data_IF_736595162328
#
_entry.id   IF_736595162328
#
_cell.length_a   1.000
_cell.length_b   1.000
_cell.length_c   1.000
_cell.angle_alpha   90.00
_cell.angle_beta   90.00
_cell.angle_gamma   90.00
#
_symmetry.space_group_name_H-M   'P 1'
#
loop_
_entity.id
_entity.type
_entity.pdbx_description
1 polymer ?
#
# COMPACT_ATOMS: atom_id res chain seq x y z
N UNK A 1 21.69 -21.54 19.73
CA UNK A 1 21.35 -21.91 18.30
C UNK A 1 20.24 -22.39 18.24
N UNK A 2 18.97 -21.74 17.21
CA UNK A 2 17.55 -22.43 17.31
C UNK A 2 17.65 -23.65 16.54
N UNK A 3 17.54 -24.71 16.80
CA UNK A 3 17.49 -26.39 16.66
C UNK A 3 16.94 -26.12 15.33
N UNK A 4 17.07 -25.74 14.01
CA UNK A 4 16.56 -25.72 12.50
C UNK A 4 16.02 -27.53 12.66
N UNK A 5 14.93 -27.69 11.90
CA UNK A 5 14.03 -28.73 11.68
C UNK A 5 14.51 -29.17 10.19
N UNK A 6 15.37 -30.74 10.38
CA UNK A 6 15.89 -31.17 8.80
C UNK A 6 14.46 -31.86 8.30
N UNK A 7 14.42 -32.25 7.18
CA UNK A 7 13.65 -32.91 6.01
C UNK A 7 12.86 -34.20 6.78
N UNK A 8 13.38 -34.96 7.13
CA UNK A 8 13.17 -36.01 8.46
C UNK A 8 12.22 -35.59 9.41
N UNK A 9 12.06 -34.50 10.15
CA UNK A 9 11.68 -34.46 11.13
C UNK A 9 10.37 -33.55 10.81
N UNK A 10 10.52 -32.55 9.94
CA UNK A 10 9.67 -32.15 9.18
C UNK A 10 8.41 -33.00 8.53
N UNK A 11 8.86 -33.92 8.11
CA UNK A 11 7.67 -35.15 8.13
C UNK A 11 7.28 -35.90 8.19
N UNK A 12 7.75 -35.80 9.25
CA UNK A 12 7.40 -36.79 10.49
C UNK A 12 6.57 -36.39 11.84
N UNK A 13 6.64 -34.49 11.80
CA UNK A 13 6.08 -33.82 12.46
C UNK A 13 4.74 -33.74 11.53
N UNK A 14 4.38 -33.47 10.47
CA UNK A 14 3.34 -33.41 9.64
C UNK A 14 3.23 -34.81 8.87
N UNK A 15 3.03 -35.93 9.39
CA UNK A 15 2.84 -37.51 9.62
C UNK A 15 2.41 -37.63 7.58
N UNK A 16 3.07 -37.12 7.07
CA UNK A 16 3.58 -37.33 5.39
C UNK A 16 4.43 -37.74 4.51
N UNK A 17 4.66 -38.62 3.74
CA UNK A 17 5.80 -40.03 2.72
C UNK A 17 6.80 -38.86 2.58
N UNK A 18 5.88 -37.59 2.07
CA UNK A 18 6.71 -36.52 1.09
C UNK A 18 6.12 -35.40 1.16
N UNK A 19 6.30 -33.95 0.50
CA UNK A 19 5.48 -32.81 0.51
C UNK A 19 4.68 -32.64 -0.22
N UNK A 20 4.51 -33.45 -1.38
CA UNK A 20 3.41 -33.63 -2.66
C UNK A 20 2.03 -34.31 -1.71
N UNK A 21 2.64 -35.10 -0.71
CA UNK A 21 1.38 -35.32 -0.14
C UNK A 21 0.77 -34.51 1.01
N UNK A 22 1.27 -32.99 1.46
CA UNK A 22 0.42 -31.97 1.90
C UNK A 22 -0.66 -32.05 1.42
N UNK A 23 -1.89 -31.98 2.50
CA UNK A 23 -2.84 -31.59 2.12
C UNK A 23 -3.21 -30.48 3.27
N UNK A 24 -4.93 -30.13 2.94
CA UNK A 24 -5.35 -28.76 3.23
C UNK A 24 -5.55 -28.63 5.34
N UNK A 25 -5.79 -29.57 5.99
CA UNK A 25 -5.26 -29.58 6.74
C UNK A 25 -4.44 -29.53 7.75
N UNK A 26 -3.45 -30.10 6.80
CA UNK A 26 -1.64 -30.14 7.38
C UNK A 26 -1.22 -28.45 7.16
N UNK A 27 -1.79 -27.75 6.06
CA UNK A 27 -1.18 -26.44 5.54
C UNK A 27 -0.95 -26.02 6.48
N UNK A 28 -1.78 -25.53 8.05
CA UNK A 28 -1.24 -24.50 8.87
C UNK A 28 -0.08 -25.42 9.63
N UNK A 29 0.06 -26.50 9.91
CA UNK A 29 1.53 -27.24 10.52
C UNK A 29 2.30 -26.79 9.77
N UNK A 30 2.36 -26.91 8.74
CA UNK A 30 3.49 -27.34 7.43
C UNK A 30 3.88 -25.23 7.86
N UNK A 31 2.98 -24.72 7.31
CA UNK A 31 3.53 -22.89 7.28
C UNK A 31 3.88 -22.53 8.48
N UNK A 32 3.40 -22.75 9.85
CA UNK A 32 3.96 -23.15 11.01
C UNK A 32 5.47 -23.02 11.27
N UNK A 33 6.06 -24.12 10.97
CA UNK A 33 6.97 -25.43 10.79
C UNK A 33 8.27 -24.42 9.96
N UNK A 34 7.52 -23.56 9.09
CA UNK A 34 8.03 -23.09 8.00
C UNK A 34 9.50 -22.35 8.73
N UNK A 35 9.49 -21.65 9.38
CA UNK A 35 10.33 -20.54 10.15
C UNK A 35 11.56 -21.47 10.61
N UNK A 36 11.37 -22.65 11.36
CA UNK A 36 11.67 -23.42 12.40
C UNK A 36 12.78 -24.07 11.20
N UNK A 37 12.53 -24.80 9.85
CA UNK A 37 13.22 -25.57 9.03
C UNK A 37 14.55 -25.07 8.86
N UNK A 38 15.47 -25.87 8.26
CA UNK A 38 16.45 -25.44 7.54
C UNK A 38 16.45 -25.03 6.12
N UNK A 39 16.68 -23.84 6.20
CA UNK A 39 16.65 -23.16 4.56
C UNK A 39 16.50 -23.81 3.37
N UNK A 40 17.21 -25.13 3.18
CA UNK A 40 17.49 -26.09 1.76
C UNK A 40 16.26 -27.07 2.16
N UNK A 41 16.00 -26.94 3.44
CA UNK A 41 14.19 -28.03 3.83
C UNK A 41 13.04 -27.44 3.12
N UNK A 42 13.09 -26.13 3.27
CA UNK A 42 12.23 -24.95 3.81
C UNK A 42 11.65 -25.15 1.97
N UNK A 43 13.03 -24.48 1.11
CA UNK A 43 13.22 -24.69 -0.22
C UNK A 43 12.80 -25.90 -0.87
N UNK A 44 13.37 -26.81 -0.90
CA UNK A 44 12.54 -28.21 -1.25
C UNK A 44 11.59 -28.29 -0.78
N UNK A 45 10.99 -28.14 -0.11
CA UNK A 45 9.45 -28.24 0.54
C UNK A 45 8.15 -27.59 -0.07
N UNK A 46 8.94 -26.37 -0.51
CA UNK A 46 7.74 -25.09 -1.20
C UNK A 46 8.33 -25.54 -2.84
N UNK A 47 9.14 -25.75 -3.23
CA UNK A 47 9.24 -26.29 -4.62
C UNK A 47 8.16 -27.86 -5.35
N UNK A 48 7.77 -28.55 -4.11
CA UNK A 48 6.91 -29.44 -4.54
C UNK A 48 5.21 -29.16 -4.37
N UNK A 49 5.16 -28.03 -3.90
CA UNK A 49 4.01 -26.95 -4.09
C UNK A 49 3.93 -26.88 -5.60
N UNK A 50 2.61 -27.33 -6.18
CA UNK A 50 2.31 -27.27 -7.32
C UNK A 50 2.01 -25.83 -7.59
N UNK A 51 2.69 -24.67 -8.95
CA UNK A 51 2.63 -23.49 -9.24
C UNK A 51 2.97 -22.59 -7.59
N UNK A 52 3.48 -22.58 -7.14
CA UNK A 52 3.74 -21.91 -5.93
C UNK A 52 4.56 -20.94 -5.86
N UNK A 53 5.73 -21.00 -6.99
CA UNK A 53 6.54 -19.25 -6.92
C UNK A 53 6.04 -19.04 -8.49
N UNK A 54 5.24 -19.38 -9.73
CA UNK A 54 4.47 -18.71 -10.42
C UNK A 54 3.34 -17.85 -9.49
N UNK A 55 2.35 -18.57 -8.98
CA UNK A 55 1.22 -17.76 -8.38
C UNK A 55 1.74 -17.19 -7.31
N UNK A 56 2.98 -16.81 -6.72
CA UNK A 56 3.16 -15.90 -5.66
C UNK A 56 3.99 -14.58 -6.71
N UNK A 57 4.83 -15.13 -7.65
CA UNK A 57 5.13 -13.52 -8.57
C UNK A 57 3.45 -12.77 -9.15
N UNK A 58 2.62 -13.45 -9.44
CA UNK A 58 1.14 -13.19 -10.02
C UNK A 58 0.86 -12.21 -8.90
N UNK A 59 0.61 -12.63 -7.78
CA UNK A 59 0.33 -12.03 -6.01
C UNK A 59 1.11 -10.63 -6.06
N UNK A 60 2.37 -10.80 -6.19
CA UNK A 60 3.47 -9.82 -6.12
C UNK A 60 2.96 -8.78 -7.23
N UNK A 61 2.69 -9.63 -8.36
CA UNK A 61 2.76 -8.47 -9.30
C UNK A 61 1.18 -7.59 -9.34
N UNK A 62 0.40 -8.19 -9.40
CA UNK A 62 -1.28 -7.68 -9.20
C UNK A 62 -0.93 -6.60 -7.91
N UNK A 63 -0.24 -7.10 -6.67
CA UNK A 63 0.05 -6.12 -5.47
C UNK A 63 0.40 -4.61 -5.96
N UNK A 64 1.37 -4.95 -6.63
CA UNK A 64 2.72 -4.04 -7.18
C UNK A 64 2.00 -3.44 -8.25
N UNK A 65 1.47 -3.70 -8.89
CA UNK A 65 0.39 -3.03 -9.88
C UNK A 65 -0.86 -2.01 -8.64
N UNK A 66 -1.60 -2.78 -8.27
CA UNK A 66 -2.58 -1.90 -7.44
C UNK A 66 -1.98 -0.66 -6.15
N UNK A 67 -0.68 -0.62 -5.80
CA UNK A 67 0.09 -0.19 -5.17
C UNK A 67 0.09 1.03 -5.81
N UNK A 68 1.00 0.40 -7.28
CA UNK A 68 1.58 1.93 -7.84
C UNK A 68 0.24 2.51 -8.74
N UNK A 69 -0.74 1.75 -9.21
CA UNK A 69 -1.66 2.80 -9.56
C UNK A 69 -2.10 3.48 -8.43
N UNK A 70 -2.61 3.24 -6.86
CA UNK A 70 -2.99 4.23 -5.97
C UNK A 70 -2.32 5.37 -5.46
N UNK A 71 -0.98 5.31 -5.43
CA UNK A 71 -0.12 6.23 -5.28
C UNK A 71 -0.46 7.11 -6.59
N UNK A 72 -0.34 7.00 -8.03
CA UNK A 72 -0.79 7.63 -9.05
C UNK A 72 -2.15 8.41 -8.91
N UNK A 73 -3.15 7.48 -8.62
CA UNK A 73 -4.24 8.40 -8.28
C UNK A 73 -4.31 9.49 -7.08
N UNK A 74 -3.67 8.62 -6.09
CA UNK A 74 -3.21 9.68 -5.09
C UNK A 74 -2.27 11.03 -5.71
N UNK A 75 -1.68 10.75 -6.57
CA UNK A 75 -0.63 11.95 -6.85
C UNK A 75 -1.47 12.71 -7.82
N UNK A 76 -2.57 12.45 -8.50
CA UNK A 76 -3.34 13.11 -9.10
C UNK A 76 -4.45 13.82 -8.50
N UNK A 77 -4.98 13.10 -7.47
CA UNK A 77 -6.25 14.06 -6.72
C UNK A 77 -5.50 14.65 -5.97
N UNK A 78 -4.02 14.77 -5.57
CA UNK A 78 -3.30 16.14 -4.83
C UNK A 78 -3.35 17.43 -5.86
N UNK A 79 -2.81 16.66 -6.73
CA UNK A 79 -2.80 17.73 -8.17
C UNK A 79 -3.83 18.50 -8.75
N UNK A 80 -5.28 18.07 -9.05
CA UNK A 80 -6.13 18.59 -9.04
C UNK A 80 -6.91 19.44 -7.77
N UNK A 81 -6.76 19.08 -7.06
CA UNK A 81 -7.23 19.64 -5.99
C UNK A 81 -6.21 20.98 -6.02
N UNK A 82 -5.30 20.85 -5.52
CA UNK A 82 -4.04 21.98 -5.43
C UNK A 82 -4.76 23.14 -7.25
N UNK A 83 -5.15 22.56 -8.17
CA UNK A 83 -5.44 23.37 -9.10
C UNK A 83 -6.56 24.40 -9.25
N UNK A 84 -7.55 23.54 -7.80
CA UNK A 84 -8.74 23.94 -7.85
C UNK A 84 -8.50 25.04 -6.88
N UNK A 85 -8.00 25.16 -5.84
CA UNK A 85 -7.66 25.99 -5.07
C UNK A 85 -6.68 26.60 -5.49
N UNK A 86 -5.53 26.89 -6.76
CA UNK A 86 -4.91 28.05 -7.31
C UNK A 86 -5.74 28.33 -7.82
N UNK A 87 -7.46 27.96 -8.83
CA UNK A 87 -8.52 28.52 -9.70
C UNK A 87 -8.72 29.63 -8.58
N UNK A 88 -9.42 28.82 -7.06
CA UNK A 88 -9.98 30.10 -6.56
C UNK A 88 -9.64 31.21 -6.05
N UNK A 89 -7.91 30.91 -5.77
CA UNK A 89 -7.06 32.37 -5.78
C UNK A 89 -7.05 33.03 -6.44
N UNK A 90 -6.75 32.92 -7.68
CA UNK A 90 -6.95 33.53 -8.98
C UNK A 90 -8.29 34.26 -9.14
N UNK A 91 -9.55 33.74 -8.72
CA UNK A 91 -10.42 34.31 -8.58
C UNK A 91 -10.70 35.32 -7.83
N UNK A 92 -10.03 35.03 -6.53
CA UNK A 92 -10.09 36.26 -5.27
C UNK A 92 -9.17 37.08 -5.68
N UNK A 93 -8.04 37.08 -6.24
CA UNK A 93 -6.73 38.28 -6.58
C UNK A 93 -7.53 38.83 -7.55
N UNK A 94 -8.35 38.57 -8.60
CA UNK A 94 -9.16 39.25 -9.73
C UNK A 94 -9.86 40.03 -9.06
N UNK A 95 -10.61 39.80 -8.21
CA UNK A 95 -11.73 40.37 -7.45
C UNK A 95 -11.27 41.69 -6.78
N UNK A 96 -10.19 41.01 -5.75
CA UNK A 96 -9.57 41.95 -4.94
C UNK A 96 -8.55 43.41 -5.81
N UNK A 97 -8.49 43.70 -7.13
CA UNK A 97 -8.22 44.46 -7.91
C UNK A 97 -9.66 45.43 -7.72
N UNK A 98 -10.69 45.34 -7.50
CA UNK A 98 -12.04 45.96 -7.81
C UNK A 98 -11.04 46.96 -7.31
N UNK A 99 -11.72 48.29 -7.80
CA UNK A 99 -11.50 49.48 -6.77
C UNK A 99 -12.54 49.76 -5.62
N UNK A 100 -13.79 49.77 -6.43
CA UNK A 100 -15.03 49.97 -5.98
C UNK A 100 -15.08 49.04 -4.43
N UNK A 101 -14.06 48.13 -4.00
CA UNK A 101 -14.65 47.70 -2.75
C UNK A 101 -14.46 48.51 -1.61
N UNK A 102 -15.34 47.95 -0.79
CA UNK A 102 -14.82 49.07 0.39
C UNK A 102 -13.95 48.01 1.57
N UNK A 103 -13.50 48.36 2.48
CA UNK A 103 -12.48 48.31 3.62
C UNK A 103 -12.81 46.73 4.03
N UNK A 104 -14.12 46.86 4.20
CA UNK A 104 -14.92 45.53 4.46
C UNK A 104 -14.78 43.91 4.03
N UNK A 105 -15.05 44.72 2.44
CA UNK A 105 -14.90 43.60 1.82
C UNK A 105 -13.58 43.14 1.18
N UNK A 106 -12.57 44.00 1.21
CA UNK A 106 -11.24 43.99 0.78
C UNK A 106 -10.81 42.65 2.22
N UNK A 107 -11.37 43.34 3.39
CA UNK A 107 -10.67 41.98 4.50
C UNK A 107 -11.37 40.77 4.24
N UNK A 108 -13.01 40.70 3.82
CA UNK A 108 -13.31 39.31 3.75
C UNK A 108 -13.03 38.54 2.87
N UNK A 109 -12.06 39.61 1.40
CA UNK A 109 -11.36 38.24 0.58
C UNK A 109 -10.05 37.76 0.66
N UNK A 110 -9.64 38.61 1.87
CA UNK A 110 -8.13 38.44 2.38
C UNK A 110 -8.52 37.56 3.12
N UNK A 111 -9.41 36.85 4.27
CA UNK A 111 -10.14 36.09 4.99
C UNK A 111 -10.34 34.79 4.27
N UNK A 112 -11.15 34.94 3.06
CA UNK A 112 -11.41 33.79 1.69
C UNK A 112 -9.98 33.18 1.21
N UNK A 113 -8.95 34.04 0.80
CA UNK A 113 -8.11 33.47 0.77
C UNK A 113 -6.85 32.59 1.44
N UNK A 114 -6.91 33.27 2.63
CA UNK A 114 -6.34 32.58 4.03
C UNK A 114 -7.12 30.97 4.11
N UNK A 115 -8.17 30.60 4.28
CA UNK A 115 -8.98 29.80 4.24
C UNK A 115 -8.97 29.04 3.08
N UNK A 116 -9.13 29.19 1.90
CA UNK A 116 -8.00 28.28 0.56
C UNK A 116 -6.79 27.98 0.82
N UNK A 117 -5.67 28.69 1.25
CA UNK A 117 -4.70 28.51 1.59
C UNK A 117 -4.30 27.53 2.87
N UNK A 118 -5.48 27.53 3.66
CA UNK A 118 -5.33 26.34 5.02
C UNK A 118 -5.96 25.38 4.48
N UNK A 119 -6.92 25.39 3.15
CA UNK A 119 -7.91 24.26 3.51
C UNK A 119 -6.33 23.27 2.05
N UNK A 120 -5.50 23.74 1.55
CA UNK A 120 -4.36 23.66 0.59
C UNK A 120 -3.11 22.94 1.47
N UNK A 121 -3.06 23.31 2.77
CA UNK A 121 -2.11 23.30 3.77
C UNK A 121 -2.77 22.08 4.26
N UNK A 122 -3.85 21.48 4.61
CA UNK A 122 -4.55 20.78 5.55
C UNK A 122 -5.17 19.58 4.71
N UNK A 123 -4.78 19.27 3.27
CA UNK A 123 -5.18 18.33 2.71
C UNK A 123 -4.33 17.05 3.04
N UNK A 124 -3.19 17.29 3.61
CA UNK A 124 -2.02 15.78 3.68
C UNK A 124 -1.68 16.09 4.55
N UNK A 125 -2.19 15.97 5.38
CA UNK A 125 -1.73 16.83 7.22
C UNK A 125 -2.39 15.52 7.79
#
# INVERSE_FOLDING_TARGET
MSRQLSEKQVLEMLGIPDFRHLSKDRIMSFTSALPQMEPQVAIAALQQVPHFADTSLEIMQIYKETVSQTLAEDQENVQSFNASCDMVLGLLETLSQNDDLSFEQKNELIDRMMAVLKMKSDKDT
#
